data_IF_468608447278
#
_entry.id   IF_468608447278
#
_cell.length_a   1.000
_cell.length_b   1.000
_cell.length_c   1.000
_cell.angle_alpha   90.00
_cell.angle_beta   90.00
_cell.angle_gamma   90.00
#
_symmetry.space_group_name_H-M   'P 1'
#
loop_
_entity.id
_entity.type
_entity.pdbx_description
1 polymer ?
#
# COMPACT_ATOMS: atom_id res chain seq x y z
N UNK A 1 69.28 -14.99 25.50
CA UNK A 1 68.62 -14.97 24.28
C UNK A 1 68.68 -16.93 24.23
N UNK A 2 67.10 -16.89 24.29
CA UNK A 2 66.46 -17.03 23.11
C UNK A 2 64.72 -16.83 24.39
N UNK A 3 63.36 -16.61 24.13
CA UNK A 3 62.56 -15.89 22.74
C UNK A 3 61.27 -15.69 22.97
N UNK A 4 61.07 -14.99 23.06
CA UNK A 4 59.02 -15.02 23.12
C UNK A 4 58.40 -15.53 22.03
N UNK A 5 57.52 -16.19 22.51
CA UNK A 5 56.19 -16.79 22.07
C UNK A 5 54.94 -17.10 22.15
N UNK A 6 54.18 -15.38 22.18
CA UNK A 6 52.62 -15.08 22.15
C UNK A 6 52.36 -15.91 20.97
N UNK A 7 51.46 -16.89 21.43
CA UNK A 7 50.17 -17.39 20.70
C UNK A 7 49.30 -16.86 21.12
N UNK A 8 48.82 -15.83 19.97
CA UNK A 8 47.79 -15.38 19.09
C UNK A 8 47.37 -15.88 18.05
N UNK A 9 45.76 -16.73 18.00
CA UNK A 9 45.02 -16.20 17.39
C UNK A 9 43.62 -16.56 17.30
N UNK A 10 42.93 -16.65 17.17
CA UNK A 10 42.18 -15.72 15.86
C UNK A 10 40.76 -15.51 16.13
N UNK A 11 40.33 -14.63 17.07
CA UNK A 11 38.29 -14.35 16.92
C UNK A 11 38.21 -13.62 15.65
N UNK A 12 37.58 -14.87 15.49
CA UNK A 12 36.45 -14.63 13.70
C UNK A 12 35.24 -14.25 14.06
N UNK A 13 35.32 -12.58 13.79
CA UNK A 13 33.89 -11.96 14.06
C UNK A 13 33.11 -11.83 13.21
N UNK A 14 32.15 -13.18 12.89
CA UNK A 14 31.21 -13.36 12.51
C UNK A 14 30.11 -12.24 12.52
N UNK A 15 30.26 -10.92 11.41
CA UNK A 15 28.97 -10.40 11.48
C UNK A 15 28.10 -10.05 10.49
N UNK A 16 27.30 -11.25 11.17
CA UNK A 16 25.84 -11.42 10.43
C UNK A 16 25.38 -10.24 10.43
N UNK A 17 25.62 -9.41 9.41
CA UNK A 17 24.67 -8.46 8.81
C UNK A 17 23.12 -8.71 8.73
N UNK A 18 22.29 -8.71 9.72
CA UNK A 18 21.04 -8.55 8.69
C UNK A 18 20.27 -7.38 7.93
N UNK A 19 20.37 -7.60 7.11
CA UNK A 19 20.14 -6.28 5.55
C UNK A 19 18.59 -6.70 6.09
N UNK A 20 17.99 -5.48 6.22
CA UNK A 20 16.31 -5.06 6.67
C UNK A 20 15.66 -5.17 5.37
N UNK A 21 15.22 -6.19 4.99
CA UNK A 21 14.52 -6.93 3.83
C UNK A 21 12.80 -5.59 3.97
N UNK A 22 12.91 -4.68 3.08
CA UNK A 22 11.86 -4.07 2.72
C UNK A 22 10.82 -4.76 2.27
N UNK A 23 9.50 -5.03 2.69
CA UNK A 23 8.38 -5.69 2.31
C UNK A 23 8.02 -5.13 1.17
N UNK A 24 8.39 -6.06 -0.36
CA UNK A 24 7.94 -6.17 -1.43
C UNK A 24 6.84 -5.54 -2.17
N UNK A 25 5.46 -5.87 -0.81
CA UNK A 25 4.35 -5.36 -0.67
C UNK A 25 3.68 -4.87 0.20
N UNK A 26 2.79 -3.83 0.18
CA UNK A 26 2.15 -3.03 1.37
C UNK A 26 0.77 -2.90 1.20
N UNK A 27 0.24 -3.57 2.04
CA UNK A 27 -1.28 -3.44 1.99
C UNK A 27 -1.92 -2.27 2.77
N UNK A 28 -2.97 -1.84 2.76
CA UNK A 28 -3.51 -0.65 3.13
C UNK A 28 -5.24 -0.74 3.13
N UNK A 29 -5.61 -1.00 4.51
CA UNK A 29 -6.88 -1.16 4.87
C UNK A 29 -7.85 0.05 5.28
N UNK A 30 -7.11 0.79 5.34
CA UNK A 30 -7.69 2.41 6.02
C UNK A 30 -7.03 3.50 5.86
N UNK A 31 -7.23 4.99 6.61
CA UNK A 31 -7.06 6.16 6.62
C UNK A 31 -5.70 6.34 7.73
N UNK A 32 -6.02 5.30 8.72
CA UNK A 32 -5.50 5.42 10.22
C UNK A 32 -3.87 5.51 9.90
N UNK A 33 -3.73 4.52 8.79
CA UNK A 33 -1.76 4.38 8.52
C UNK A 33 -1.12 5.24 8.07
N UNK A 34 -2.35 6.09 7.49
CA UNK A 34 -1.47 7.45 6.37
C UNK A 34 -0.92 8.53 6.97
N UNK A 35 0.44 8.27 7.18
CA UNK A 35 1.36 8.56 7.87
C UNK A 35 2.64 8.96 6.61
N UNK A 36 3.53 9.71 6.05
CA UNK A 36 3.70 9.81 4.62
C UNK A 36 4.32 8.52 4.41
N UNK A 37 3.25 7.19 3.83
CA UNK A 37 3.28 5.94 3.55
C UNK A 37 4.70 5.62 2.79
N UNK A 38 5.81 5.12 3.48
CA UNK A 38 7.08 4.66 2.51
C UNK A 38 7.17 3.85 1.50
N UNK A 39 7.57 4.52 0.54
CA UNK A 39 7.71 3.36 -0.50
C UNK A 39 8.47 3.73 -1.19
N UNK A 40 8.85 2.57 -2.02
CA UNK A 40 10.09 2.69 -2.83
C UNK A 40 10.01 2.33 -4.09
N UNK A 41 10.37 2.95 -5.27
CA UNK A 41 10.11 2.70 -7.12
C UNK A 41 10.47 1.02 -6.78
N UNK A 42 9.59 0.17 -7.60
CA UNK A 42 9.48 -0.59 -7.89
C UNK A 42 8.86 -1.82 -6.99
N UNK A 43 8.21 -1.18 -5.72
CA UNK A 43 6.74 -1.63 -4.92
C UNK A 43 5.73 -1.77 -5.27
N UNK A 44 5.49 -3.03 -4.85
CA UNK A 44 3.63 -2.67 -4.77
C UNK A 44 3.04 -2.36 -3.80
N UNK A 45 1.78 -1.56 -3.62
CA UNK A 45 1.02 -1.24 -2.92
C UNK A 45 -0.43 -1.87 -3.71
N UNK A 46 -1.09 -2.61 -2.22
CA UNK A 46 -2.39 -2.98 -2.26
C UNK A 46 -2.97 -2.11 -1.37
N UNK A 47 -4.46 -1.63 -1.90
CA UNK A 47 -4.84 -0.76 -1.13
C UNK A 47 -6.32 -1.68 -1.21
N UNK A 48 -7.38 -2.10 0.08
CA UNK A 48 -8.51 -2.23 0.44
C UNK A 48 -8.94 -1.80 0.80
N UNK A 49 -10.58 -1.07 0.68
CA UNK A 49 -11.17 -0.29 1.07
C UNK A 49 -12.36 -1.22 1.17
N UNK A 50 -13.52 -0.90 2.45
CA UNK A 50 -14.87 -1.15 2.69
C UNK A 50 -15.99 -0.84 1.29
N UNK A 51 -16.70 -1.26 0.60
CA UNK A 51 -17.59 -0.83 -0.57
C UNK A 51 -18.73 -2.21 -0.53
N UNK A 52 -20.17 -1.25 -0.98
CA UNK A 52 -21.05 -2.21 -0.76
C UNK A 52 -22.05 -1.42 -2.81
N UNK A 53 -21.59 -2.16 -3.56
CA UNK A 53 -21.99 -1.76 -4.89
C UNK A 53 -23.45 -1.84 -5.16
N UNK A 54 -24.11 -2.39 -3.96
CA UNK A 54 -25.74 -2.90 -4.02
C UNK A 54 -26.47 -1.75 -3.44
N UNK A 55 -25.63 -0.58 -3.14
CA UNK A 55 -26.48 0.52 -2.60
C UNK A 55 -26.16 1.53 -3.85
N UNK A 56 -25.29 1.51 -4.79
CA UNK A 56 -25.10 2.07 -5.83
C UNK A 56 -23.47 3.19 -5.77
N UNK A 57 -22.82 3.26 -4.58
CA UNK A 57 -21.94 3.96 -4.21
C UNK A 57 -20.65 3.02 -4.86
N UNK A 58 -19.70 3.77 -5.04
CA UNK A 58 -18.73 3.58 -5.86
C UNK A 58 -17.32 4.37 -5.15
N UNK A 59 -16.38 3.59 -5.42
CA UNK A 59 -14.87 3.88 -5.03
C UNK A 59 -14.26 4.55 -6.59
N UNK A 60 -14.19 6.02 -6.47
CA UNK A 60 -13.56 7.01 -7.68
C UNK A 60 -12.23 7.23 -7.58
N UNK A 61 -10.74 6.87 -7.97
CA UNK A 61 -9.70 6.86 -7.99
C UNK A 61 -9.83 8.68 -8.71
N UNK A 62 -9.22 9.62 -7.95
CA UNK A 62 -9.18 10.82 -7.60
C UNK A 62 -7.66 11.37 -8.24
N UNK A 63 -6.96 10.78 -7.57
CA UNK A 63 -5.07 11.24 -7.69
C UNK A 63 -4.19 9.45 -7.22
N UNK A 64 -3.77 9.51 -8.06
CA UNK A 64 -2.88 8.34 -7.68
C UNK A 64 -1.27 8.70 -7.34
N UNK A 65 -1.22 10.06 -6.99
CA UNK A 65 -0.29 10.53 -5.89
C UNK A 65 0.73 10.82 -7.43
N UNK A 66 -0.01 11.62 -8.28
CA UNK A 66 0.56 12.50 -9.35
C UNK A 66 1.42 11.17 -10.64
N UNK A 67 0.98 10.53 -10.51
CA UNK A 67 1.68 9.43 -11.44
C UNK A 67 2.09 7.99 -10.89
N UNK A 68 2.92 8.82 -9.11
CA UNK A 68 3.94 8.01 -8.37
C UNK A 68 3.48 6.42 -8.57
N UNK A 69 1.93 6.29 -8.84
CA UNK A 69 1.47 5.25 -8.20
C UNK A 69 0.84 4.23 -10.13
N UNK A 70 1.65 3.40 -10.34
CA UNK A 70 0.82 3.47 -11.86
C UNK A 70 -0.34 1.84 -11.23
N UNK A 71 -1.38 1.58 -11.55
CA UNK A 71 -1.99 0.75 -11.45
C UNK A 71 -1.75 -0.18 -12.32
N UNK A 72 -2.03 -1.72 -11.81
CA UNK A 72 -1.70 -2.73 -12.09
C UNK A 72 -2.69 -3.18 -13.12
N UNK A 73 -4.23 -2.98 -13.12
CA UNK A 73 -5.47 -3.76 -13.26
C UNK A 73 -6.43 -2.63 -12.89
N UNK A 74 -7.64 -3.07 -12.98
CA UNK A 74 -8.79 -2.03 -12.72
C UNK A 74 -9.28 -2.91 -11.40
N UNK A 75 -10.41 -2.06 -10.45
CA UNK A 75 -10.84 -2.08 -9.43
C UNK A 75 -11.10 -3.67 -9.50
N UNK A 76 -11.11 -4.18 -8.46
CA UNK A 76 -11.52 -5.61 -8.51
C UNK A 76 -12.02 -5.86 -6.95
N UNK A 77 -13.63 -5.83 -7.07
CA UNK A 77 -14.47 -6.25 -5.84
C UNK A 77 -14.76 -7.61 -5.74
N UNK A 78 -14.26 -8.30 -3.97
CA UNK A 78 -14.74 -9.51 -3.61
C UNK A 78 -15.61 -8.94 -2.24
N UNK A 79 -16.60 -9.97 -2.43
CA UNK A 79 -17.46 -10.33 -0.76
C UNK A 79 -17.12 -11.53 -0.16
N UNK A 80 -16.60 -11.74 0.93
CA UNK A 80 -16.67 -12.71 1.53
C UNK A 80 -17.67 -13.80 1.90
N UNK A 81 -18.88 -13.07 1.87
CA UNK A 81 -19.88 -13.67 2.35
C UNK A 81 -20.34 -14.13 0.71
N UNK A 82 -20.08 -14.30 -0.46
CA UNK A 82 -20.56 -14.73 -1.46
C UNK A 82 -20.79 -16.06 -1.58
N UNK A 83 -21.06 -16.91 -0.51
CA UNK A 83 -21.50 -17.92 -0.27
C UNK A 83 -23.88 -18.38 -0.31
N UNK A 84 -23.70 -16.61 -0.90
CA UNK A 84 -25.20 -16.71 -1.30
C UNK A 84 -25.92 -15.90 -0.92
N UNK A 85 -25.54 -14.87 -0.46
CA UNK A 85 -26.15 -13.34 0.18
C UNK A 85 -25.86 -12.22 -0.24
N UNK A 86 -27.22 -12.07 -0.77
CA UNK A 86 -27.35 -10.93 -1.90
C UNK A 86 -27.17 -9.24 -0.73
N UNK A 87 -26.58 -8.80 -1.20
CA UNK A 87 -26.47 -7.17 -0.49
C UNK A 87 -25.77 -6.82 1.00
N UNK A 88 -24.47 -8.17 1.50
CA UNK A 88 -23.50 -7.62 2.75
C UNK A 88 -22.82 -6.73 1.57
N UNK A 89 -22.07 -5.81 2.85
CA UNK A 89 -20.80 -5.19 2.49
C UNK A 89 -19.38 -6.16 1.88
N UNK A 90 -18.88 -5.76 0.83
CA UNK A 90 -17.97 -6.33 0.56
C UNK A 90 -16.25 -5.30 0.64
N UNK A 91 -15.46 -5.69 -0.38
CA UNK A 91 -14.54 -5.03 -0.26
C UNK A 91 -13.70 -4.38 -1.86
N UNK A 92 -13.39 -3.53 -2.08
CA UNK A 92 -12.82 -2.94 -3.17
C UNK A 92 -11.31 -3.38 -3.19
N UNK A 93 -10.54 -3.67 -3.73
CA UNK A 93 -9.19 -3.87 -4.30
C UNK A 93 -8.43 -3.21 -5.75
N UNK A 94 -7.32 -2.11 -5.39
CA UNK A 94 -6.69 -1.71 -6.21
C UNK A 94 -5.43 -2.13 -5.99
N UNK A 95 -4.33 -2.36 -6.62
CA UNK A 95 -3.13 -2.83 -7.01
C UNK A 95 -2.53 -1.96 -7.68
N UNK A 96 -1.44 -1.23 -7.11
CA UNK A 96 -0.28 -0.23 -8.35
C UNK A 96 1.09 -1.01 -7.69
N UNK A 97 1.61 -0.03 -8.95
CA UNK A 97 3.49 -0.15 -8.86
C UNK A 97 3.55 1.37 -8.83
N UNK A 98 4.89 0.85 -7.61
CA UNK A 98 5.49 2.62 -7.56
C UNK A 98 6.28 2.49 -8.87
N UNK A 99 6.37 3.54 -9.66
CA UNK A 99 7.07 3.56 -11.07
C UNK A 99 7.92 5.21 -10.77
N UNK A 100 7.78 6.02 -10.19
CA UNK A 100 8.86 7.10 -9.69
C UNK A 100 9.33 7.40 -8.58
N UNK A 101 10.08 8.28 -7.78
CA UNK A 101 10.37 9.30 -6.82
C UNK A 101 9.99 10.03 -6.85
N UNK A 102 9.27 10.78 -5.85
CA UNK A 102 8.71 11.96 -5.13
C UNK A 102 7.60 11.41 -4.04
N UNK A 103 6.65 13.14 -3.83
CA UNK A 103 5.95 12.78 -2.76
C UNK A 103 4.70 13.66 -3.46
N UNK A 104 3.63 12.67 -2.86
CA UNK A 104 2.08 13.34 -3.60
C UNK A 104 1.24 12.58 -2.59
N UNK A 105 -0.29 12.83 -2.92
CA UNK A 105 -1.43 12.37 -2.33
C UNK A 105 -2.45 11.17 -3.26
N UNK A 106 -2.51 9.91 -2.36
CA UNK A 106 -3.06 8.92 -3.37
C UNK A 106 -4.57 9.11 -2.44
N UNK A 107 -6.00 9.65 -3.23
CA UNK A 107 -6.99 10.01 -3.15
C UNK A 107 -8.27 9.14 -3.84
N UNK A 108 -9.12 8.91 -2.94
CA UNK A 108 -10.26 8.13 -3.72
C UNK A 108 -11.42 9.04 -3.09
N UNK A 109 -12.66 8.69 -3.73
CA UNK A 109 -13.55 9.39 -3.38
C UNK A 109 -14.80 8.14 -3.22
N UNK A 110 -15.78 8.53 -2.35
CA UNK A 110 -16.69 6.80 -2.63
C UNK A 110 -18.13 7.48 -2.60
N UNK A 111 -18.98 7.70 -4.17
CA UNK A 111 -19.56 8.70 -4.25
C UNK A 111 -20.86 7.63 -5.29
N UNK A 112 -21.87 8.27 -5.53
CA UNK A 112 -22.80 7.43 -6.89
C UNK A 112 -22.11 8.65 -8.03
N UNK A 113 -22.18 7.49 -9.01
CA UNK A 113 -21.20 8.58 -10.32
C UNK A 113 -22.45 8.81 -10.86
N UNK A 114 -23.63 9.08 -10.57
CA UNK A 114 -24.69 10.16 -11.17
C UNK A 114 -25.16 11.05 -10.22
N UNK A 115 -24.89 11.29 -9.20
CA UNK A 115 -24.86 12.49 -8.23
C UNK A 115 -23.93 13.52 -8.29
N UNK A 116 -23.54 13.98 -9.10
CA UNK A 116 -22.02 14.48 -9.67
C UNK A 116 -22.00 15.73 -8.75
N UNK A 117 -23.29 16.50 -7.83
CA UNK A 117 -23.16 17.92 -7.53
C UNK A 117 -23.02 17.20 -5.73
N UNK A 118 -23.11 15.86 -5.24
CA UNK A 118 -23.16 15.94 -4.53
C UNK A 118 -21.65 15.28 -3.48
N UNK A 119 -21.00 15.98 -2.43
CA UNK A 119 -20.11 15.53 -1.67
C UNK A 119 -20.16 14.18 -1.41
N UNK A 120 -19.14 13.28 -1.72
CA UNK A 120 -18.74 11.96 -1.42
C UNK A 120 -19.36 11.46 -0.16
N UNK A 121 -19.77 10.28 0.21
CA UNK A 121 -19.96 10.17 1.50
C UNK A 121 -18.85 9.57 2.15
N UNK A 122 -17.83 9.58 1.59
CA UNK A 122 -16.66 9.14 2.11
C UNK A 122 -15.43 9.39 0.97
N UNK A 123 -14.22 9.63 1.72
CA UNK A 123 -13.08 10.07 1.14
C UNK A 123 -11.95 9.15 2.03
N UNK A 124 -10.93 8.86 0.84
CA UNK A 124 -9.76 8.57 1.27
C UNK A 124 -8.29 8.92 0.83
N UNK A 125 -7.50 9.22 1.89
CA UNK A 125 -6.21 10.03 1.09
C UNK A 125 -5.47 9.73 2.16
N UNK A 126 -3.87 9.28 1.54
CA UNK A 126 -3.06 9.36 1.72
C UNK A 126 -1.87 9.92 1.59
N UNK A 127 -0.89 10.34 2.59
CA UNK A 127 0.11 10.96 1.80
C UNK A 127 1.43 9.57 1.46
N UNK A 128 1.69 9.92 -0.21
CA UNK A 128 2.51 9.13 -0.10
C UNK A 128 4.23 9.57 -0.41
N UNK A 129 4.70 8.78 0.34
CA UNK A 129 6.43 9.31 0.12
C UNK A 129 7.24 8.43 -0.51
N UNK A 130 8.14 8.03 -1.91
CA UNK A 130 8.64 7.36 -2.26
C UNK A 130 10.20 7.68 -2.54
N UNK A 131 10.95 6.94 -2.23
CA UNK A 131 12.59 7.06 -2.27
C UNK A 131 13.10 5.92 -3.16
#
# INVERSE_FOLDING_TARGET
MPSYRPLLPLTLALLAGCAGQSKPVVTLEDASDCKPLKLHTGQELVLILPSNPTTGFRWELRNAANGLLRALGPEVYSNPEDAGLVGSAGESTWRFRVTAAGEDTLELAYRRPWEAEVAPAQTFVCPIAVK
#
